data_IF_047429469039
#
_entry.id   IF_047429469039
#
_cell.length_a   1.000
_cell.length_b   1.000
_cell.length_c   1.000
_cell.angle_alpha   90.00
_cell.angle_beta   90.00
_cell.angle_gamma   90.00
#
_symmetry.space_group_name_H-M   'P 1'
#
loop_
_entity.id
_entity.type
_entity.pdbx_description
1 polymer ?
#
# COMPACT_ATOMS: atom_id res chain seq x y z
N UNK A 1 16.20 -3.56 -1.03
CA UNK A 1 16.19 -2.82 -2.54
C UNK A 1 15.54 -3.07 -3.79
N UNK A 2 15.93 -1.88 -4.82
CA UNK A 2 14.91 -1.86 -5.61
C UNK A 2 15.83 -2.71 -7.10
N UNK A 3 15.18 -2.46 -8.40
CA UNK A 3 15.89 -2.39 -9.39
C UNK A 3 16.30 -1.12 -10.30
N UNK A 4 16.12 -0.66 -9.66
CA UNK A 4 15.83 1.07 -10.39
C UNK A 4 17.31 1.81 -9.95
N UNK A 5 18.40 1.79 -11.12
CA UNK A 5 19.94 1.63 -10.61
C UNK A 5 20.43 2.46 -12.02
N UNK A 6 21.25 3.09 -11.99
CA UNK A 6 21.86 4.09 -12.90
C UNK A 6 23.21 3.11 -13.68
N UNK A 7 22.84 2.72 -14.78
CA UNK A 7 24.12 2.01 -15.37
C UNK A 7 24.76 3.00 -16.60
N UNK A 8 25.80 3.14 -17.22
CA UNK A 8 26.44 3.95 -18.60
C UNK A 8 25.31 5.17 -18.59
N UNK A 9 25.65 6.20 -17.38
CA UNK A 9 24.59 7.24 -17.54
C UNK A 9 23.40 7.84 -17.84
N UNK A 10 22.43 6.50 -17.35
CA UNK A 10 21.21 6.58 -17.90
C UNK A 10 20.32 5.51 -16.09
N UNK A 11 19.47 5.68 -15.63
CA UNK A 11 18.18 5.12 -14.71
C UNK A 11 17.92 3.67 -15.86
N UNK A 12 17.99 2.56 -15.08
CA UNK A 12 17.26 2.03 -15.85
C UNK A 12 16.48 1.34 -14.62
N UNK A 13 15.30 0.66 -15.28
CA UNK A 13 14.46 -0.50 -14.63
C UNK A 13 14.77 -2.07 -14.79
N UNK A 14 15.61 -2.52 -14.30
CA UNK A 14 15.84 -4.23 -14.17
C UNK A 14 16.84 -3.45 -15.68
N UNK A 15 16.40 -4.98 -16.51
CA UNK A 15 17.44 -3.99 -17.57
C UNK A 15 17.06 -3.43 -18.67
N UNK A 16 15.75 -2.44 -18.80
CA UNK A 16 15.30 -1.57 -19.61
C UNK A 16 15.81 0.08 -19.22
N UNK A 17 16.35 0.66 -20.00
CA UNK A 17 16.88 2.26 -19.72
C UNK A 17 15.74 2.55 -20.19
N UNK A 18 15.38 3.43 -18.73
CA UNK A 18 14.11 4.13 -18.79
C UNK A 18 13.93 5.72 -19.84
N UNK A 19 14.97 6.00 -20.14
CA UNK A 19 14.67 7.33 -21.36
C UNK A 19 13.92 6.38 -22.93
N UNK A 20 14.25 5.24 -23.08
CA UNK A 20 14.10 4.32 -24.34
C UNK A 20 12.28 4.32 -24.03
N UNK A 21 12.06 4.61 -23.01
CA UNK A 21 10.61 4.58 -22.88
C UNK A 21 9.45 6.05 -23.91
N UNK A 22 9.82 7.03 -22.94
CA UNK A 22 9.56 7.86 -23.75
C UNK A 22 9.79 7.86 -26.10
N UNK A 23 10.83 7.43 -26.12
CA UNK A 23 11.70 7.59 -27.35
C UNK A 23 10.65 6.71 -28.13
N UNK A 24 10.00 5.06 -27.46
CA UNK A 24 9.21 4.18 -28.19
C UNK A 24 7.45 4.81 -28.36
N UNK A 25 7.61 6.13 -27.80
CA UNK A 25 6.14 6.81 -28.10
C UNK A 25 5.29 7.00 -26.97
N UNK A 26 5.87 6.34 -25.50
CA UNK A 26 5.01 6.58 -24.23
C UNK A 26 4.96 7.96 -23.73
N UNK A 27 3.84 8.58 -23.49
CA UNK A 27 3.91 9.35 -22.70
C UNK A 27 4.16 10.06 -21.96
N UNK A 28 4.76 10.97 -21.07
CA UNK A 28 5.14 11.39 -19.74
C UNK A 28 3.96 11.84 -19.20
N UNK A 29 3.63 12.20 -18.28
CA UNK A 29 3.91 11.10 -17.37
C UNK A 29 3.58 9.61 -16.98
N UNK A 30 4.05 8.91 -16.67
CA UNK A 30 4.20 7.39 -16.35
C UNK A 30 3.94 7.02 -15.48
N UNK A 31 3.80 5.83 -14.39
CA UNK A 31 4.13 4.93 -13.80
C UNK A 31 4.53 3.69 -14.62
N UNK A 32 5.90 3.54 -13.42
CA UNK A 32 6.90 2.39 -14.53
C UNK A 32 7.40 1.12 -12.82
N UNK A 33 6.64 0.51 -13.04
CA UNK A 33 6.86 -1.12 -12.17
C UNK A 33 7.56 -1.77 -12.31
N UNK A 34 8.74 -2.33 -11.33
CA UNK A 34 9.72 -3.69 -11.71
C UNK A 34 9.45 -4.69 -10.99
N UNK A 35 8.57 -5.69 -11.83
CA UNK A 35 8.15 -7.23 -11.30
C UNK A 35 8.81 -7.63 -10.18
N UNK A 36 10.24 -7.61 -10.65
CA UNK A 36 11.22 -8.68 -10.14
C UNK A 36 11.71 -8.10 -8.48
N UNK A 37 11.55 -6.70 -8.47
CA UNK A 37 11.24 -5.86 -6.61
C UNK A 37 10.40 -6.23 -5.96
N UNK A 38 8.60 -5.83 -6.54
CA UNK A 38 7.24 -6.61 -6.28
C UNK A 38 7.90 -7.91 -5.70
N UNK A 39 8.16 -8.60 -6.94
CA UNK A 39 8.40 -10.53 -6.39
C UNK A 39 9.53 -10.88 -4.95
N UNK A 40 10.50 -9.94 -5.33
CA UNK A 40 11.75 -9.78 -3.98
C UNK A 40 11.31 -9.66 -2.82
N UNK A 41 10.49 -8.41 -2.73
CA UNK A 41 9.80 -7.66 -1.46
C UNK A 41 8.96 -8.64 -0.63
N UNK A 42 8.06 -9.44 -1.54
CA UNK A 42 6.87 -10.16 -1.01
C UNK A 42 7.45 -11.72 -0.52
N UNK A 43 8.42 -12.25 -1.42
CA UNK A 43 9.37 -13.28 -1.00
C UNK A 43 10.27 -12.68 0.29
N UNK A 44 11.09 -11.97 0.54
CA UNK A 44 11.62 -11.13 1.42
C UNK A 44 10.86 -10.93 3.13
N UNK A 45 9.39 -10.53 2.76
CA UNK A 45 8.76 -10.83 3.93
C UNK A 45 8.12 -12.24 4.32
N UNK A 46 7.97 -13.11 3.42
CA UNK A 46 7.66 -14.28 3.72
C UNK A 46 9.13 -14.97 4.74
N UNK A 47 10.13 -14.76 4.02
CA UNK A 47 11.42 -15.41 4.37
C UNK A 47 11.69 -15.10 6.03
N UNK A 48 11.30 -14.13 6.27
CA UNK A 48 11.70 -13.34 7.11
C UNK A 48 10.57 -13.83 8.81
N UNK A 49 9.73 -14.01 8.15
CA UNK A 49 8.49 -14.28 8.92
C UNK A 49 8.18 -16.14 8.86
N UNK A 50 9.15 -16.98 7.96
CA UNK A 50 8.86 -18.29 7.80
C UNK A 50 8.71 -18.96 8.83
N UNK A 51 9.12 -19.41 10.09
CA UNK A 51 8.68 -19.30 11.24
C UNK A 51 7.55 -19.45 11.59
N UNK A 52 6.61 -18.57 11.10
CA UNK A 52 5.04 -18.72 11.43
C UNK A 52 4.68 -18.73 10.41
N UNK A 53 5.15 -19.20 9.16
CA UNK A 53 4.33 -19.65 8.04
C UNK A 53 3.43 -19.00 7.93
N UNK A 54 3.24 -17.70 7.66
CA UNK A 54 2.11 -16.38 7.98
C UNK A 54 1.58 -16.49 6.46
N UNK A 55 0.28 -16.51 6.14
CA UNK A 55 -0.63 -15.82 5.36
C UNK A 55 -0.22 -14.63 5.12
N UNK A 56 0.38 -14.25 3.81
CA UNK A 56 0.59 -12.78 3.38
C UNK A 56 -0.60 -12.10 2.52
N UNK A 57 -1.13 -11.26 3.08
CA UNK A 57 -2.46 -10.74 1.83
C UNK A 57 -1.66 -9.28 1.81
N UNK A 58 -1.04 -9.53 0.73
CA UNK A 58 -1.44 -7.92 0.07
C UNK A 58 -2.59 -7.01 0.24
N UNK A 59 -2.24 -5.57 1.10
CA UNK A 59 -3.00 -5.04 0.31
C UNK A 59 -3.02 -3.92 -0.68
N UNK A 60 -4.41 -4.20 -1.02
CA UNK A 60 -4.82 -3.83 -2.34
C UNK A 60 -4.75 -2.35 -2.52
N UNK A 61 -4.98 -1.61 -1.33
CA UNK A 61 -5.45 -0.38 -1.54
C UNK A 61 -4.11 0.18 -1.55
N UNK A 62 -2.67 -0.24 -1.49
CA UNK A 62 -1.63 0.22 -1.58
C UNK A 62 -1.37 0.48 -3.32
N UNK A 63 -1.90 -0.31 -3.93
CA UNK A 63 -1.73 -0.93 -5.40
C UNK A 63 -2.68 -1.49 -5.83
N UNK A 64 -3.33 -1.27 -6.76
CA UNK A 64 -4.77 -1.75 -6.79
C UNK A 64 -4.78 -2.16 -8.79
N UNK A 65 -3.50 -2.75 -9.57
CA UNK A 65 -3.27 -2.61 -10.84
C UNK A 65 -3.37 -4.74 -10.70
N UNK A 66 -4.34 -4.98 -11.65
CA UNK A 66 -4.53 -6.66 -11.93
C UNK A 66 -3.52 -7.16 -11.89
N UNK A 67 -2.88 -6.56 -13.17
CA UNK A 67 -1.32 -7.23 -13.24
C UNK A 67 -0.25 -7.66 -12.14
N UNK A 68 -0.64 -6.49 -11.18
CA UNK A 68 0.98 -6.31 -10.34
C UNK A 68 0.19 -7.42 -9.34
N UNK A 69 -1.15 -7.39 -9.25
CA UNK A 69 -1.82 -8.48 -8.25
C UNK A 69 -1.42 -10.30 -8.42
N UNK A 70 -1.51 -10.00 -9.64
CA UNK A 70 -1.01 -11.50 -10.66
C UNK A 70 -0.10 -12.16 -10.67
N UNK A 71 1.15 -11.02 -10.39
CA UNK A 71 3.00 -11.65 -10.08
C UNK A 71 2.87 -11.75 -8.40
N UNK A 72 1.72 -11.26 -7.65
CA UNK A 72 2.16 -11.64 -6.36
C UNK A 72 0.96 -12.85 -6.11
N UNK A 73 -0.22 -13.08 -6.71
CA UNK A 73 -1.17 -14.10 -6.87
C UNK A 73 -0.29 -15.36 -7.49
N UNK A 74 0.55 -15.35 -7.93
CA UNK A 74 1.75 -16.67 -8.66
C UNK A 74 2.67 -17.38 -7.77
N UNK A 75 3.21 -16.26 -6.58
CA UNK A 75 3.97 -16.18 -5.48
C UNK A 75 3.07 -16.99 -3.94
N UNK A 76 1.47 -16.97 -4.12
CA UNK A 76 0.49 -17.85 -3.01
C UNK A 76 0.40 -16.21 -2.45
N UNK A 77 -0.04 -15.43 -2.85
CA UNK A 77 0.02 -14.23 -2.10
C UNK A 77 -1.33 -14.44 -1.70
N UNK A 78 -2.01 -14.18 -0.33
CA UNK A 78 -3.53 -13.22 -0.20
C UNK A 78 -3.64 -12.13 -0.86
N UNK A 79 -5.07 -11.47 -0.57
CA UNK A 79 -5.32 -10.27 -1.02
C UNK A 79 -5.69 -9.69 0.59
N UNK A 80 -5.23 -8.10 0.96
CA UNK A 80 -6.24 -7.46 2.08
C UNK A 80 -7.41 -6.46 0.97
N UNK A 81 -8.32 -6.37 1.29
CA UNK A 81 -9.04 -5.13 0.24
C UNK A 81 -10.37 -4.34 1.62
N UNK A 82 -10.75 -3.64 0.88
CA UNK A 82 -11.41 -2.62 1.89
C UNK A 82 -12.29 -1.99 1.52
N UNK A 83 -13.12 -2.34 -0.18
CA UNK A 83 -14.14 -2.09 -0.51
C UNK A 83 -14.84 -3.36 -1.47
N UNK A 84 -15.47 -3.18 -2.33
CA UNK A 84 -16.67 -4.06 -3.43
C UNK A 84 -15.45 -4.16 -4.87
N UNK A 85 -15.38 -2.60 -5.06
CA UNK A 85 -14.40 -2.17 -5.88
C UNK A 85 -13.03 -3.12 -6.27
N UNK A 86 -12.64 -3.09 -5.00
CA UNK A 86 -10.81 -3.83 -4.70
C UNK A 86 -11.74 -5.22 -4.95
N UNK A 87 -13.00 -5.94 -4.40
CA UNK A 87 -13.44 -7.55 -4.80
C UNK A 87 -13.52 -7.29 -5.89
N UNK A 88 -14.02 -6.60 -7.02
CA UNK A 88 -13.64 -7.09 -8.09
C UNK A 88 -13.22 -6.87 -9.05
N UNK A 89 -12.28 -6.37 -8.75
CA UNK A 89 -10.48 -6.41 -9.77
C UNK A 89 -9.86 -7.32 -9.02
N UNK A 90 -9.73 -7.58 -7.49
CA UNK A 90 -9.08 -9.16 -7.33
C UNK A 90 -9.92 -10.14 -8.08
N UNK A 91 -11.21 -10.19 -8.43
CA UNK A 91 -12.23 -11.16 -9.38
C UNK A 91 -11.49 -11.50 -10.59
N UNK A 92 -11.00 -10.47 -11.25
CA UNK A 92 -10.26 -10.63 -12.21
C UNK A 92 -8.55 -10.58 -12.24
N UNK A 93 -8.09 -11.25 -11.19
CA UNK A 93 -6.71 -11.58 -11.07
C UNK A 93 -6.42 -13.28 -11.06
N UNK A 94 -5.76 -13.33 -11.09
CA UNK A 94 -5.77 -14.93 -10.31
C UNK A 94 -5.78 -15.63 -8.93
N UNK A 95 -5.50 -14.31 -8.27
CA UNK A 95 -5.38 -14.39 -6.81
C UNK A 95 -6.73 -15.44 -6.04
N UNK A 96 -6.42 -16.41 -4.87
CA UNK A 96 -6.99 -17.19 -4.45
C UNK A 96 -8.07 -16.80 -3.46
N UNK A 97 -9.38 -16.83 -3.84
CA UNK A 97 -10.72 -15.65 -2.94
C UNK A 97 -11.24 -16.54 -1.27
N UNK A 98 -10.17 -17.60 -1.05
CA UNK A 98 -10.53 -18.28 0.12
C UNK A 98 -9.19 -17.46 0.70
N UNK A 99 -8.37 -16.74 0.57
CA UNK A 99 -7.37 -16.12 1.00
C UNK A 99 -7.33 -14.82 1.07
N UNK A 100 -8.37 -14.21 0.89
CA UNK A 100 -8.98 -12.88 0.57
C UNK A 100 -9.29 -12.43 2.43
N UNK A 101 -8.97 -11.29 2.66
CA UNK A 101 -9.24 -10.68 4.04
C UNK A 101 -10.07 -9.46 3.55
N UNK A 102 -11.21 -9.13 4.00
CA UNK A 102 -12.11 -7.91 3.80
C UNK A 102 -12.49 -7.10 4.73
N UNK A 103 -11.52 -6.03 5.02
CA UNK A 103 -11.28 -4.98 6.16
C UNK A 103 -12.46 -3.72 5.67
N UNK A 104 -12.53 -2.81 6.34
CA UNK A 104 -12.84 -1.54 6.23
C UNK A 104 -14.20 -1.26 6.85
N UNK A 105 -14.59 -0.29 7.44
CA UNK A 105 -15.45 0.44 8.50
C UNK A 105 -16.82 0.64 7.92
N UNK A 106 -16.94 0.52 6.64
CA UNK A 106 -18.64 1.12 5.61
C UNK A 106 -18.64 0.19 4.51
N UNK A 107 -18.48 -1.02 5.00
CA UNK A 107 -18.74 -2.28 4.40
C UNK A 107 -20.84 -2.34 4.04
N UNK A 108 -21.57 -1.90 2.77
CA UNK A 108 -22.71 -1.86 2.51
C UNK A 108 -23.14 -3.13 2.37
N UNK A 109 -24.15 -3.39 2.61
CA UNK A 109 -24.99 -4.85 2.40
C UNK A 109 -24.60 -5.97 1.04
N UNK A 110 -24.58 -4.93 -0.15
CA UNK A 110 -24.28 -5.51 -1.27
C UNK A 110 -22.81 -5.59 -1.38
N UNK A 111 -21.81 -5.07 -0.58
CA UNK A 111 -20.61 -5.77 -0.76
C UNK A 111 -20.53 -6.79 0.37
N UNK A 112 -21.17 -6.92 0.93
CA UNK A 112 -21.14 -8.14 2.34
C UNK A 112 -21.91 -9.12 1.61
N UNK A 113 -22.57 -9.04 1.22
CA UNK A 113 -23.51 -10.13 0.53
C UNK A 113 -22.54 -10.53 -0.84
N UNK A 114 -21.55 -9.97 -1.93
CA UNK A 114 -20.76 -10.17 -2.88
C UNK A 114 -19.76 -10.86 -2.21
N UNK A 115 -19.06 -10.72 -1.07
CA UNK A 115 -18.06 -11.34 0.22
C UNK A 115 -18.22 -12.79 0.39
N UNK A 116 -19.58 -12.52 0.95
CA UNK A 116 -19.78 -13.88 1.17
C UNK A 116 -19.98 -14.68 0.30
N UNK A 117 -20.69 -14.50 -0.92
CA UNK A 117 -20.79 -15.33 -2.29
C UNK A 117 -19.81 -15.77 -2.83
N UNK A 118 -18.75 -15.17 -3.04
CA UNK A 118 -17.61 -14.94 -3.19
C UNK A 118 -16.54 -15.87 -2.75
N UNK A 119 -17.26 -16.67 -1.27
CA UNK A 119 -16.68 -17.52 -0.35
C UNK A 119 -14.89 -16.51 -0.06
N UNK A 120 -15.06 -15.32 0.18
CA UNK A 120 -14.21 -15.06 1.12
C UNK A 120 -13.48 -15.34 2.09
N UNK A 121 -11.78 -15.64 2.28
CA UNK A 121 -11.34 -15.80 3.07
C UNK A 121 -11.90 -15.55 4.73
N UNK A 122 -11.93 -14.36 5.33
CA UNK A 122 -12.15 -13.68 6.03
C UNK A 122 -12.77 -12.26 6.23
N UNK A 123 -14.32 -11.91 6.45
CA UNK A 123 -14.35 -10.23 6.58
C UNK A 123 -13.99 -10.01 8.20
N UNK A 124 -13.19 -8.61 8.56
CA UNK A 124 -12.92 -7.53 9.30
C UNK A 124 -13.95 -7.17 9.89
N UNK A 125 -14.68 -7.62 11.13
CA UNK A 125 -15.80 -6.61 11.64
C UNK A 125 -15.34 -5.70 12.68
N UNK A 126 -15.60 -4.35 11.85
CA UNK A 126 -15.31 -2.94 12.44
C UNK A 126 -16.06 -2.62 13.59
N UNK A 127 -17.21 -3.46 14.06
CA UNK A 127 -18.59 -2.19 15.07
C UNK A 127 -19.45 -3.47 15.50
N UNK A 128 -20.47 -4.06 16.49
CA UNK A 128 -21.07 -4.54 17.06
C UNK A 128 -22.11 -4.29 15.97
N UNK A 129 -22.44 -3.59 15.77
CA UNK A 129 -23.97 -3.36 14.01
C UNK A 129 -23.00 -3.85 13.11
N UNK A 130 -22.02 -3.99 12.58
CA UNK A 130 -21.34 -4.87 11.53
C UNK A 130 -21.33 -6.37 11.71
N UNK A 131 -21.88 -6.71 12.51
CA UNK A 131 -21.48 -8.07 13.29
C UNK A 131 -22.75 -8.50 13.57
N UNK A 132 -23.19 -8.12 13.54
CA UNK A 132 -25.00 -8.20 13.33
C UNK A 132 -25.61 -8.29 11.95
N UNK A 133 -25.34 -7.66 10.97
CA UNK A 133 -25.44 -6.88 9.77
C UNK A 133 -24.84 -8.25 8.88
N UNK A 134 -23.92 -8.47 9.24
CA UNK A 134 -23.38 -9.85 7.98
C UNK A 134 -23.63 -11.58 8.87
N UNK A 135 -24.29 -11.31 10.37
CA UNK A 135 -25.16 -12.52 10.73
C UNK A 135 -26.60 -12.85 9.82
N UNK A 136 -27.18 -11.11 9.99
CA UNK A 136 -28.69 -11.31 9.26
C UNK A 136 -28.48 -12.21 7.62
N UNK A 137 -27.36 -11.50 6.98
CA UNK A 137 -26.62 -11.85 5.34
C UNK A 137 -26.63 -12.97 5.31
N UNK A 138 -25.42 -13.43 6.36
CA UNK A 138 -25.03 -14.87 5.88
C UNK A 138 -26.34 -15.93 6.50
N UNK A 139 -27.24 -15.53 7.44
CA UNK A 139 -28.43 -16.34 7.94
C UNK A 139 -29.39 -16.36 6.57
N UNK A 140 -29.34 -15.10 5.89
CA UNK A 140 -30.60 -15.27 4.72
C UNK A 140 -29.92 -15.76 3.89
N UNK A 141 -28.73 -15.72 3.27
CA UNK A 141 -28.08 -16.63 2.40
C UNK A 141 -27.76 -18.00 2.50
N UNK A 142 -27.85 -18.66 3.54
CA UNK A 142 -27.93 -19.82 4.75
C UNK A 142 -26.44 -19.93 4.36
N UNK A 143 -25.26 -18.93 4.07
CA UNK A 143 -24.14 -19.66 4.04
C UNK A 143 -22.98 -19.42 5.18
N UNK A 144 -21.76 -19.86 5.42
CA UNK A 144 -21.17 -19.75 6.41
C UNK A 144 -20.20 -18.75 6.35
N UNK A 145 -19.78 -17.90 7.17
CA UNK A 145 -18.38 -17.06 6.70
C UNK A 145 -17.97 -17.20 7.83
N UNK A 146 -15.82 -16.93 7.63
CA UNK A 146 -15.35 -16.32 8.69
C UNK A 146 -15.37 -15.26 9.02
N UNK A 147 -15.45 -15.15 10.15
CA UNK A 147 -14.87 -13.59 10.76
C UNK A 147 -14.07 -13.47 11.36
N UNK A 148 -13.20 -12.56 11.42
CA UNK A 148 -12.24 -11.62 12.67
C UNK A 148 -12.41 -10.52 13.17
N UNK A 149 -12.52 -10.42 14.38
CA UNK A 149 -12.51 -9.33 15.42
C UNK A 149 -11.85 -7.95 15.29
N UNK A 150 -11.64 -6.71 14.55
CA UNK A 150 -10.70 -6.20 14.39
C UNK A 150 -11.07 -5.34 16.04
N UNK A 151 -9.40 -5.65 16.59
CA UNK A 151 -9.44 -4.77 18.39
C UNK A 151 -8.69 -3.36 17.57
N UNK A 152 -9.40 -2.26 19.18
CA UNK A 152 -8.66 -1.25 19.61
C UNK A 152 -7.58 -1.55 20.33
N UNK A 153 -6.30 -1.93 20.51
CA UNK A 153 -5.49 -1.97 21.11
C UNK A 153 -4.67 -0.81 21.77
N UNK A 154 -5.39 0.51 21.78
CA UNK A 154 -4.92 1.94 22.24
C UNK A 154 -3.22 1.98 22.32
N UNK A 155 -2.64 1.22 21.38
CA UNK A 155 -1.15 1.65 21.04
C UNK A 155 -0.91 2.69 19.68
N UNK A 156 -0.17 3.93 20.50
CA UNK A 156 -0.09 4.95 19.72
C UNK A 156 1.46 5.00 19.17
N UNK A 157 1.79 5.09 17.58
CA UNK A 157 3.34 5.88 17.63
C UNK A 157 2.84 6.76 16.92
N UNK A 158 3.41 7.87 17.59
CA UNK A 158 3.92 9.35 18.07
C UNK A 158 4.42 9.68 16.13
N UNK A 159 5.24 8.64 16.07
CA UNK A 159 6.02 9.07 14.53
C UNK A 159 5.24 8.92 13.24
N UNK A 160 4.25 8.23 13.43
CA UNK A 160 3.49 7.83 12.06
C UNK A 160 2.26 9.34 12.30
N UNK A 161 2.14 9.40 10.89
CA UNK A 161 1.54 10.74 10.52
C UNK A 161 0.02 10.53 11.15
N UNK A 162 -0.53 11.32 11.89
CA UNK A 162 -2.25 11.61 12.74
C UNK A 162 -2.86 11.22 11.53
N UNK A 163 -3.10 11.45 10.09
CA UNK A 163 -4.07 10.98 9.11
C UNK A 163 -4.16 9.50 9.15
N UNK A 164 -2.60 9.17 8.84
CA UNK A 164 -2.82 7.18 8.90
C UNK A 164 -2.38 6.82 10.44
N UNK A 165 -2.84 7.13 11.51
CA UNK A 165 -3.17 6.45 12.78
C UNK A 165 -4.19 5.50 12.80
N UNK A 166 -4.46 4.32 13.58
CA UNK A 166 -5.84 3.87 13.17
C UNK A 166 -5.77 3.15 14.63
N UNK A 167 -4.85 2.55 15.26
CA UNK A 167 -4.80 1.77 16.66
C UNK A 167 -5.23 2.15 18.00
N UNK A 168 -5.66 3.61 18.20
CA UNK A 168 -5.63 4.79 19.23
C UNK A 168 -7.23 4.50 19.62
N UNK A 169 -7.05 4.97 20.64
CA UNK A 169 -8.75 5.25 21.68
C UNK A 169 -9.54 6.22 20.76
N UNK A 170 -10.46 6.14 19.87
CA UNK A 170 -11.51 7.43 19.44
C UNK A 170 -10.97 7.44 17.40
N UNK A 171 -10.43 6.76 17.41
CA UNK A 171 -10.27 5.92 15.73
C UNK A 171 -11.70 5.39 15.74
N UNK A 172 -11.87 5.84 14.11
CA UNK A 172 -13.06 4.97 13.55
C UNK A 172 -12.60 3.73 13.00
N UNK A 173 -11.97 3.17 13.49
CA UNK A 173 -11.83 1.84 12.78
C UNK A 173 -11.81 0.84 14.37
N UNK A 174 -12.55 -0.35 14.15
CA UNK A 174 -12.02 -1.60 15.28
C UNK A 174 -13.09 -1.20 16.46
N UNK A 175 -13.50 -2.41 17.33
CA UNK A 175 -14.24 -2.38 18.55
C UNK A 175 -13.30 -2.26 19.79
N UNK A 176 -13.86 -1.35 20.71
CA UNK A 176 -12.68 -1.16 21.66
C UNK A 176 -12.41 -2.39 22.26
N UNK A 177 -10.88 -2.44 22.82
CA UNK A 177 -11.09 -3.66 23.67
C UNK A 177 -11.34 -4.36 24.35
N UNK A 178 -12.19 -3.48 25.08
CA UNK A 178 -12.91 -3.94 26.84
C UNK A 178 -13.87 -4.63 26.08
N UNK A 179 -14.45 -4.21 25.23
CA UNK A 179 -16.19 -4.73 24.62
C UNK A 179 -15.74 -6.18 24.07
N UNK A 180 -14.39 -6.50 23.18
CA UNK A 180 -14.29 -7.37 22.30
C UNK A 180 -14.83 -8.87 23.23
N UNK A 181 -14.06 -9.04 24.38
CA UNK A 181 -14.83 -10.19 25.24
C UNK A 181 -15.98 -10.90 25.23
N UNK A 182 -16.95 -9.99 25.29
CA UNK A 182 -18.26 -9.85 25.97
C UNK A 182 -18.91 -10.21 24.37
N UNK A 183 -18.85 -9.57 23.11
CA UNK A 183 -19.24 -9.25 21.89
C UNK A 183 -18.66 -10.92 21.68
N UNK A 184 -17.41 -11.54 21.53
CA UNK A 184 -17.48 -12.66 21.09
C UNK A 184 -17.70 -13.73 21.67
N UNK A 185 -17.95 -14.01 23.19
CA UNK A 185 -18.82 -15.08 23.96
C UNK A 185 -20.77 -14.46 23.54
N UNK A 186 -21.01 -13.52 23.71
CA UNK A 186 -22.49 -13.78 23.05
C UNK A 186 -22.58 -13.98 21.96
N UNK A 187 -21.51 -14.22 21.02
CA UNK A 187 -21.84 -14.52 19.68
C UNK A 187 -21.30 -16.05 18.99
N UNK A 188 -20.67 -16.56 20.27
CA UNK A 188 -19.63 -17.82 19.47
C UNK A 188 -20.20 -18.83 18.86
N UNK A 189 -21.83 -19.19 19.31
CA UNK A 189 -22.46 -20.20 19.16
C UNK A 189 -23.65 -19.98 17.46
N UNK A 190 -23.05 -18.65 16.82
CA UNK A 190 -23.98 -18.54 16.33
C UNK A 190 -24.27 -19.29 14.69
N UNK A 191 -25.17 -19.75 14.03
CA UNK A 191 -25.02 -21.13 13.01
C UNK A 191 -24.34 -20.63 12.04
N UNK A 192 -24.20 -19.50 11.04
CA UNK A 192 -23.99 -18.94 9.83
C UNK A 192 -22.37 -18.67 10.21
N UNK A 193 -22.26 -17.50 11.21
CA UNK A 193 -20.63 -16.84 11.20
C UNK A 193 -20.15 -17.33 12.37
N UNK A 194 -19.11 -17.57 11.86
CA UNK A 194 -17.51 -18.56 12.44
C UNK A 194 -16.66 -17.21 12.99
N UNK A 195 -16.69 -16.60 14.10
CA UNK A 195 -15.66 -16.01 14.82
C UNK A 195 -14.16 -16.77 14.55
N UNK A 196 -13.45 -16.92 13.87
CA UNK A 196 -12.13 -17.22 13.94
C UNK A 196 -11.42 -17.00 14.70
N UNK A 197 -10.95 -15.74 15.26
CA UNK A 197 -10.07 -14.80 15.44
C UNK A 197 -10.04 -13.43 15.57
N UNK A 198 -8.46 -12.55 15.86
CA UNK A 198 -8.61 -11.40 16.23
C UNK A 198 -7.83 -10.74 15.28
N UNK A 199 -8.37 -9.67 14.91
CA UNK A 199 -7.36 -8.36 13.78
C UNK A 199 -6.74 -7.19 15.07
N UNK A 200 -5.79 -6.76 14.34
CA UNK A 200 -5.66 -5.25 14.53
C UNK A 200 -4.74 -4.53 13.66
N UNK A 201 -4.74 -3.54 13.23
CA UNK A 201 -4.41 -3.04 12.24
C UNK A 201 -3.76 -1.09 13.10
N UNK A 202 -2.45 -0.93 13.48
CA UNK A 202 -2.00 -0.16 14.57
C UNK A 202 -1.95 1.91 13.59
N UNK A 203 -1.39 1.53 12.03
CA UNK A 203 -1.03 2.09 11.54
C UNK A 203 -0.09 2.26 10.63
N UNK A 204 -0.01 3.32 9.89
CA UNK A 204 1.33 3.07 8.63
C UNK A 204 1.91 4.46 7.90
N UNK A 205 3.37 4.44 8.30
CA UNK A 205 3.90 3.55 8.52
C UNK A 205 4.23 3.28 10.01
N UNK A 206 4.50 1.92 10.58
CA UNK A 206 4.45 2.21 12.04
C UNK A 206 6.34 2.08 12.30
N UNK A 207 7.02 2.64 13.48
CA UNK A 207 8.33 3.61 13.37
C UNK A 207 9.08 2.17 14.33
N UNK A 208 8.17 1.41 14.96
CA UNK A 208 8.91 0.31 16.00
C UNK A 208 8.42 -0.73 16.53
N UNK A 209 9.03 -1.84 16.43
CA UNK A 209 8.63 -3.60 16.15
C UNK A 209 7.99 -3.30 17.63
N UNK A 210 8.17 -2.21 18.62
CA UNK A 210 7.50 -2.34 19.75
C UNK A 210 6.13 -1.79 20.23
N UNK A 211 5.67 -1.42 19.38
CA UNK A 211 3.90 -0.65 19.01
C UNK A 211 3.59 -2.32 18.39
N UNK A 212 3.99 -3.30 17.33
CA UNK A 212 3.33 -4.37 17.66
C UNK A 212 3.55 -5.31 18.47
N UNK A 213 4.73 -5.05 19.11
CA UNK A 213 4.60 -6.23 20.19
C UNK A 213 3.80 -5.75 21.19
N UNK A 214 3.29 -4.99 21.58
CA UNK A 214 2.15 -4.31 22.77
C UNK A 214 1.05 -4.48 22.03
N UNK A 215 0.12 -4.12 20.76
CA UNK A 215 -0.78 -4.80 20.23
C UNK A 215 -0.93 -6.55 19.97
N UNK A 216 -0.21 -7.01 19.69
CA UNK A 216 0.08 -8.21 19.85
C UNK A 216 -0.30 -9.23 21.10
N UNK A 217 0.49 -8.92 22.25
CA UNK A 217 0.45 -8.92 23.62
C UNK A 217 -0.52 -8.76 23.65
N UNK A 218 -1.94 -7.56 23.84
CA UNK A 218 -3.45 -7.41 23.91
C UNK A 218 -4.15 -8.69 23.24
N UNK A 219 -3.53 -8.87 22.09
CA UNK A 219 -4.37 -10.16 21.12
C UNK A 219 -4.36 -11.22 22.06
N UNK A 220 -3.20 -11.72 22.34
CA UNK A 220 -2.79 -13.23 22.63
C UNK A 220 -3.65 -12.96 24.48
N UNK A 221 -3.63 -12.17 25.11
CA UNK A 221 -3.87 -12.35 26.51
C UNK A 221 -6.17 -12.28 26.52
N UNK A 222 -6.01 -11.74 25.05
CA UNK A 222 -7.79 -11.99 24.90
C UNK A 222 -7.62 -13.54 24.43
N UNK A 223 -7.04 -14.17 23.78
CA UNK A 223 -7.27 -15.06 23.30
C UNK A 223 -7.32 -16.35 24.40
N UNK A 224 -5.88 -15.83 25.63
CA UNK A 224 -5.89 -16.76 26.47
C UNK A 224 -6.92 -16.61 27.77
N UNK A 225 -8.20 -15.36 27.80
CA UNK A 225 -9.12 -15.62 28.53
C UNK A 225 -10.18 -16.18 28.02
N UNK A 226 -10.36 -16.11 26.61
CA UNK A 226 -11.58 -17.12 25.94
C UNK A 226 -11.28 -18.01 25.63
N UNK A 227 -9.81 -18.96 25.62
CA UNK A 227 -9.76 -20.32 26.30
C UNK A 227 -10.41 -20.88 27.37
N UNK A 228 -10.11 -19.78 28.57
CA UNK A 228 -10.24 -20.48 29.77
C UNK A 228 -11.68 -20.49 29.97
N UNK A 229 -12.38 -19.98 29.08
CA UNK A 229 -14.29 -19.86 28.81
C UNK A 229 -14.45 -20.78 27.95
N UNK A 230 -13.66 -21.90 27.06
CA UNK A 230 -13.95 -22.98 26.28
C UNK A 230 -14.16 -22.11 24.95
N UNK A 231 -13.94 -20.57 24.68
CA UNK A 231 -13.86 -20.19 23.13
C UNK A 231 -12.59 -20.42 22.31
N UNK A 232 -12.83 -21.17 21.54
CA UNK A 232 -11.50 -21.18 20.62
C UNK A 232 -11.03 -20.22 19.48
N UNK A 233 -10.43 -19.27 19.47
CA UNK A 233 -9.90 -18.60 18.41
C UNK A 233 -8.49 -19.83 17.78
N UNK A 234 -8.48 -19.42 16.62
CA UNK A 234 -7.37 -19.53 15.75
C UNK A 234 -6.84 -18.88 14.79
N UNK A 235 -6.87 -17.59 14.63
CA UNK A 235 -6.17 -16.84 13.30
C UNK A 235 -5.80 -15.40 14.45
N UNK A 236 -5.19 -15.17 13.72
CA UNK A 236 -4.03 -13.84 14.44
C UNK A 236 -3.40 -12.89 13.39
N UNK A 237 -4.39 -12.01 13.00
CA UNK A 237 -3.97 -11.33 12.03
C UNK A 237 -3.74 -9.80 12.62
N UNK A 238 -2.11 -9.64 12.56
CA UNK A 238 -1.89 -8.45 12.90
C UNK A 238 -1.38 -7.04 11.92
N UNK A 239 -2.58 -7.09 10.88
CA UNK A 239 -2.21 -6.25 9.57
C UNK A 239 -1.11 -5.75 9.37
N UNK A 240 -1.09 -4.79 8.80
CA UNK A 240 0.15 -4.14 7.72
C UNK A 240 0.86 -3.03 8.45
N UNK A 241 1.05 -2.26 7.97
CA UNK A 241 1.92 -0.73 8.85
C UNK A 241 3.25 -1.09 8.53
N UNK A 242 4.13 -1.79 8.30
CA UNK A 242 5.36 -2.30 7.61
C UNK A 242 6.16 -0.77 6.65
N UNK A 243 6.81 -0.30 7.32
CA UNK A 243 7.56 0.58 6.27
C UNK A 243 8.43 0.12 5.01
N UNK A 244 8.58 1.39 4.35
CA UNK A 244 9.54 0.74 3.09
C UNK A 244 10.77 2.04 3.02
N UNK A 245 11.62 1.94 3.03
CA UNK A 245 12.74 3.02 2.55
C UNK A 245 12.42 4.21 1.89
N UNK A 246 12.40 5.21 1.97
CA UNK A 246 12.26 6.21 0.57
C UNK A 246 13.74 6.76 0.47
N UNK A 247 14.65 6.22 0.60
CA UNK A 247 16.58 6.84 1.16
C UNK A 247 17.37 5.36 1.37
N UNK A 248 18.21 5.44 0.72
CA UNK A 248 19.26 4.07 1.13
C UNK A 248 19.47 4.32 2.09
N UNK A 249 19.52 5.55 2.67
CA UNK A 249 20.10 5.89 4.16
C UNK A 249 19.00 6.00 5.77
N UNK A 250 17.88 5.28 5.10
CA UNK A 250 16.93 4.83 5.83
C UNK A 250 17.42 3.73 7.00
N UNK A 251 17.00 3.48 8.17
CA UNK A 251 17.89 2.61 9.31
C UNK A 251 16.74 1.38 9.20
N UNK A 252 15.76 1.06 8.68
CA UNK A 252 14.84 0.21 8.46
C UNK A 252 15.38 -0.97 8.37
N UNK A 253 15.00 -1.98 9.33
CA UNK A 253 15.61 -3.15 9.21
C UNK A 253 14.31 -4.40 9.65
N UNK A 254 13.91 -4.75 8.78
CA UNK A 254 13.20 -6.34 8.50
C UNK A 254 13.49 -7.23 9.95
N UNK A 255 14.80 -7.24 9.60
CA UNK A 255 14.55 -8.53 10.84
C UNK A 255 14.55 -8.01 12.28
N UNK A 256 14.81 -6.72 12.80
CA UNK A 256 14.96 -6.09 14.04
C UNK A 256 13.54 -5.86 13.94
N UNK A 257 12.14 -5.60 13.05
CA UNK A 257 11.18 -5.84 13.53
C UNK A 257 10.40 -7.58 13.69
N UNK A 258 10.83 -8.64 12.84
CA UNK A 258 10.23 -9.88 12.77
C UNK A 258 10.92 -10.47 13.77
N UNK A 259 12.03 -10.49 14.51
CA UNK A 259 12.72 -11.08 15.95
C UNK A 259 11.38 -11.70 17.10
N UNK A 260 11.27 -10.20 17.43
CA UNK A 260 10.00 -9.83 18.44
C UNK A 260 9.36 -10.57 18.68
N UNK A 261 8.42 -10.18 16.91
CA UNK A 261 6.97 -10.52 16.40
C UNK A 261 6.72 -12.19 16.60
N UNK A 262 8.04 -12.48 15.72
CA UNK A 262 8.10 -13.92 15.73
C UNK A 262 8.05 -14.86 17.20
N UNK A 263 9.17 -14.77 18.27
CA UNK A 263 9.27 -14.76 19.62
C UNK A 263 8.27 -15.05 20.16
N UNK A 264 7.12 -13.65 20.73
CA UNK A 264 5.55 -14.06 20.42
C UNK A 264 4.93 -14.92 19.79
N UNK A 265 5.05 -14.91 18.74
CA UNK A 265 3.32 -15.66 17.71
C UNK A 265 3.92 -17.23 17.93
N UNK A 266 5.26 -17.72 17.88
CA UNK A 266 6.04 -19.46 17.21
C UNK A 266 5.57 -20.13 18.31
N UNK A 267 4.79 -19.87 19.73
CA UNK A 267 4.09 -20.90 20.37
C UNK A 267 2.73 -21.07 20.11
N UNK A 268 2.44 -20.10 19.44
CA UNK A 268 0.55 -20.51 19.60
C UNK A 268 0.33 -21.33 18.08
N UNK A 269 1.57 -21.08 16.42
CA UNK A 269 1.32 -21.84 15.63
C UNK A 269 2.29 -22.93 15.74
N UNK A 270 3.35 -23.02 16.42
CA UNK A 270 3.87 -24.68 16.97
C UNK A 270 2.94 -25.05 18.09
N UNK A 271 2.30 -24.79 19.04
CA UNK A 271 1.70 -25.80 19.68
C UNK A 271 0.01 -25.61 19.89
N UNK A 272 -0.37 -24.55 19.61
CA UNK A 272 -1.59 -24.63 18.96
C UNK A 272 -2.54 -24.35 17.78
N UNK A 273 -1.58 -24.60 16.86
CA UNK A 273 -2.00 -24.35 15.13
C UNK A 273 -2.66 -23.25 14.45
N UNK A 274 -2.17 -22.31 15.48
CA UNK A 274 -2.66 -21.02 15.15
C UNK A 274 -2.60 -20.32 13.43
N UNK A 275 -3.25 -20.03 12.30
CA UNK A 275 -2.66 -19.10 11.37
C UNK A 275 -2.16 -17.69 11.72
N UNK A 276 -1.16 -17.55 11.50
CA UNK A 276 -0.91 -15.66 11.27
C UNK A 276 -1.19 -15.12 9.69
N UNK A 277 -1.76 -14.12 10.04
CA UNK A 277 -2.04 -13.20 8.56
C UNK A 277 -1.01 -11.47 9.11
N UNK A 278 -0.70 -11.44 7.59
CA UNK A 278 0.30 -10.22 7.70
C UNK A 278 -0.70 -9.79 6.65
N UNK A 279 -0.74 -8.12 6.64
CA UNK A 279 -1.33 -7.30 5.28
C UNK A 279 -0.36 -6.34 4.67
N UNK A 280 0.50 -6.90 4.39
CA UNK A 280 1.93 -5.87 3.81
C UNK A 280 1.61 -5.17 2.35
N UNK A 281 1.18 -3.52 2.44
CA UNK A 281 0.95 -3.17 1.04
C UNK A 281 2.22 -1.90 0.57
N UNK A 282 2.65 -1.03 1.63
CA UNK A 282 3.65 -0.39 1.47
C UNK A 282 4.85 -1.16 1.86
N UNK A 283 5.35 -1.70 2.11
CA UNK A 283 6.78 -2.18 2.03
C UNK A 283 7.04 -3.18 0.80
N UNK A 284 5.84 -3.84 0.45
CA UNK A 284 5.69 -4.90 -1.17
C UNK A 284 6.12 -3.70 -1.83
N UNK A 285 4.49 -2.54 -2.41
CA UNK A 285 5.07 -2.13 -3.31
C UNK A 285 5.55 -0.87 -3.83
N UNK A 286 5.79 -0.10 -2.76
CA UNK A 286 6.41 0.86 -2.52
C UNK A 286 7.66 1.33 -3.73
N UNK A 287 8.37 0.90 -3.36
CA UNK A 287 10.18 0.85 -4.20
C UNK A 287 10.31 0.48 -5.47
N UNK A 288 9.11 -0.73 -5.54
CA UNK A 288 8.61 -1.27 -6.86
C UNK A 288 8.08 -0.57 -7.84
N UNK A 289 7.94 0.87 -7.61
CA UNK A 289 7.35 1.83 -8.07
C UNK A 289 7.97 3.12 -8.22
N UNK A 290 8.12 3.66 -9.65
CA UNK A 290 8.89 4.91 -10.02
C UNK A 290 7.38 5.91 -11.24
N UNK A 291 7.47 7.40 -10.77
CA UNK A 291 6.73 7.99 -11.68
C UNK A 291 7.82 8.77 -12.68
N UNK A 292 7.48 8.44 -14.05
CA UNK A 292 8.77 9.59 -14.38
C UNK A 292 8.06 10.50 -15.51
N UNK A 293 8.63 12.36 -15.23
CA UNK A 293 7.88 13.06 -15.14
C UNK A 293 9.26 13.76 -17.02
N UNK A 294 8.69 14.57 -17.33
CA UNK A 294 9.47 15.63 -18.30
C UNK A 294 8.82 17.00 -17.92
N UNK A 295 9.99 17.88 -17.57
CA UNK A 295 10.56 18.87 -17.11
C UNK A 295 9.94 19.78 -18.62
N UNK A 296 8.78 20.89 -18.23
CA UNK A 296 8.55 21.21 -19.35
C UNK A 296 8.92 22.44 -19.26
N UNK A 297 9.16 23.10 -17.71
CA UNK A 297 10.00 24.45 -17.47
C UNK A 297 11.28 24.66 -16.64
N UNK A 298 11.60 25.59 -17.01
CA UNK A 298 12.44 26.07 -15.73
C UNK A 298 12.58 28.15 -15.42
N UNK A 299 11.84 28.19 -14.24
CA UNK A 299 11.86 29.77 -14.57
C UNK A 299 12.49 29.93 -12.79
N UNK A 300 13.24 31.31 -12.66
CA UNK A 300 13.75 31.86 -11.66
C UNK A 300 12.28 32.55 -10.71
N UNK A 301 11.66 32.61 -9.31
CA UNK A 301 10.28 33.54 -9.18
C UNK A 301 11.16 34.12 -7.85
N UNK A 302 11.22 35.41 -7.84
CA UNK A 302 12.35 35.62 -6.78
C UNK A 302 13.54 35.48 -6.42
N UNK A 303 14.03 34.73 -5.13
CA UNK A 303 15.36 34.06 -5.14
C UNK A 303 14.89 32.52 -4.93
N UNK A 304 13.54 31.38 -5.59
CA UNK A 304 13.88 30.39 -6.30
C UNK A 304 13.51 30.10 -7.24
N UNK A 305 14.56 29.09 -7.63
CA UNK A 305 14.59 28.15 -9.07
C UNK A 305 13.10 27.12 -8.72
N UNK A 306 12.35 27.10 -10.18
CA UNK A 306 10.96 26.26 -9.87
C UNK A 306 11.37 25.58 -11.50
N UNK A 307 11.43 24.31 -11.33
CA UNK A 307 10.95 23.10 -12.16
C UNK A 307 9.95 22.76 -12.17
N UNK A 308 9.46 22.95 -13.29
CA UNK A 308 7.92 22.69 -13.77
C UNK A 308 7.80 21.81 -14.57
N UNK A 309 6.99 20.06 -13.95
CA UNK A 309 7.11 19.14 -14.62
C UNK A 309 5.64 18.84 -15.39
N UNK A 310 5.40 17.40 -15.94
CA UNK A 310 4.34 17.07 -16.81
C UNK A 310 3.38 16.50 -16.13
N UNK A 311 3.78 16.64 -14.85
CA UNK A 311 3.29 15.92 -13.69
C UNK A 311 3.02 16.39 -12.20
N UNK A 312 2.44 15.96 -11.64
CA UNK A 312 2.28 16.79 -9.64
C UNK A 312 1.04 16.10 -9.60
N UNK A 313 0.28 16.85 -8.33
CA UNK A 313 -0.51 16.34 -7.51
C UNK A 313 -1.81 15.70 -8.09
N UNK A 314 -2.12 15.82 -9.20
CA UNK A 314 -3.11 14.90 -9.95
C UNK A 314 -2.49 13.79 -9.81
N UNK A 315 -1.50 12.87 -10.10
CA UNK A 315 -0.92 11.41 -10.52
C UNK A 315 0.10 11.06 -9.27
N UNK A 316 0.61 11.99 -8.00
CA UNK A 316 1.26 11.90 -6.81
C UNK A 316 0.70 13.22 -5.93
N UNK A 317 -0.38 12.51 -5.12
CA UNK A 317 -1.13 13.52 -4.25
C UNK A 317 -0.21 13.64 -2.95
N UNK A 318 1.04 12.77 -2.38
CA UNK A 318 1.50 12.36 -1.16
C UNK A 318 1.97 13.73 -0.81
N UNK A 319 3.11 14.28 -0.93
CA UNK A 319 3.49 15.36 -1.03
C UNK A 319 2.56 16.36 -0.98
N UNK A 320 1.86 16.99 -1.05
CA UNK A 320 0.66 17.95 -0.82
C UNK A 320 -0.35 17.53 0.53
N UNK A 321 -0.67 16.41 0.51
CA UNK A 321 -1.46 15.89 1.19
C UNK A 321 -1.05 15.71 2.65
N UNK A 322 0.35 14.62 3.00
CA UNK A 322 1.42 14.23 3.87
C UNK A 322 2.10 14.93 3.98
N UNK A 323 2.79 15.85 3.42
CA UNK A 323 3.99 16.39 3.12
C UNK A 323 5.30 15.01 3.40
N UNK A 324 4.66 14.24 2.37
CA UNK A 324 5.25 13.09 2.09
C UNK A 324 6.60 13.06 1.10
N UNK A 325 7.98 12.49 1.75
CA UNK A 325 9.36 12.64 0.80
C UNK A 325 9.12 11.79 -0.22
N UNK A 326 9.31 12.04 -1.12
CA UNK A 326 10.15 11.07 -2.31
C UNK A 326 11.69 11.64 -3.00
N UNK A 327 12.34 10.74 -3.13
CA UNK A 327 14.20 11.07 -3.75
C UNK A 327 13.13 11.51 -5.38
N UNK A 328 13.69 12.00 -5.57
CA UNK A 328 13.65 13.36 -6.92
C UNK A 328 14.97 12.73 -8.01
N UNK A 329 15.36 12.70 -9.06
CA UNK A 329 16.71 12.45 -9.32
C UNK A 329 16.53 12.58 -11.30
N UNK A 330 17.11 12.79 -12.36
CA UNK A 330 17.21 13.45 -13.41
C UNK A 330 17.42 11.60 -13.86
N UNK A 331 16.78 11.16 -14.86
CA UNK A 331 16.65 10.12 -15.43
C UNK A 331 18.10 9.63 -16.15
N UNK A 332 18.75 10.66 -16.84
CA UNK A 332 20.17 11.03 -17.64
C UNK A 332 20.69 12.20 -17.13
N UNK A 333 20.80 11.92 -15.72
CA UNK A 333 21.95 12.91 -15.02
C UNK A 333 23.66 13.20 -15.81
N UNK A 334 24.15 14.66 -15.30
CA UNK A 334 25.23 14.20 -16.55
C UNK A 334 26.42 13.63 -15.47
N UNK A 335 27.31 12.99 -16.23
CA UNK A 335 28.76 11.95 -14.96
C UNK A 335 28.99 12.81 -13.87
N UNK A 336 29.21 13.82 -13.55
CA UNK A 336 29.39 14.40 -12.28
C UNK A 336 27.95 13.78 -11.32
N UNK A 337 27.07 13.72 -11.92
CA UNK A 337 25.98 13.66 -10.71
C UNK A 337 25.62 12.39 -10.73
N UNK A 338 26.42 11.22 -11.19
CA UNK A 338 25.56 9.75 -11.42
C UNK A 338 25.75 9.35 -9.77
N UNK A 339 24.31 8.91 -9.77
CA UNK A 339 23.83 8.27 -8.37
C UNK A 339 24.93 6.77 -8.30
N UNK A 340 25.41 6.15 -6.99
CA UNK A 340 25.17 4.62 -6.84
C UNK A 340 24.79 4.42 -5.32
N UNK A 341 23.73 5.52 -4.61
CA UNK A 341 22.81 5.52 -3.93
C UNK A 341 22.58 6.73 -3.39
N UNK A 342 20.35 6.32 -3.27
CA UNK A 342 19.94 7.73 -2.81
C UNK A 342 19.68 7.87 -1.54
N UNK A 343 20.84 8.18 -1.49
CA UNK A 343 20.96 9.16 0.24
C UNK A 343 20.20 10.50 0.40
N UNK A 344 20.03 10.77 1.40
CA UNK A 344 19.35 11.93 1.45
C UNK A 344 19.54 12.71 3.05
N UNK A 345 20.48 13.75 2.83
CA UNK A 345 21.07 15.08 1.52
C UNK A 345 21.66 14.20 0.84
N UNK A 346 21.74 14.79 -0.29
CA UNK A 346 22.47 13.82 -1.63
C UNK A 346 24.03 14.71 -1.28
N UNK A 347 25.39 13.68 -0.84
CA UNK A 347 26.53 14.17 -0.86
C UNK A 347 27.34 14.75 -1.90
N UNK A 348 27.14 15.84 -3.30
CA UNK A 348 27.82 16.10 -4.11
C UNK A 348 27.29 17.85 -4.36
N UNK A 349 28.52 17.94 -4.90
CA UNK A 349 28.20 19.61 -5.03
C UNK A 349 27.78 19.85 -6.72
N UNK A 350 27.95 21.47 -6.81
CA UNK A 350 27.28 22.09 -7.99
C UNK A 350 25.80 21.54 -8.05
N UNK A 351 25.26 21.65 -7.10
CA UNK A 351 23.52 20.85 -7.25
C UNK A 351 22.80 22.35 -7.09
N UNK A 352 21.59 22.51 -7.35
CA UNK A 352 20.98 23.73 -7.63
C UNK A 352 19.44 23.32 -7.12
N UNK A 353 19.04 24.28 -5.78
CA UNK A 353 17.92 23.85 -4.82
C UNK A 353 17.18 24.53 -5.95
N UNK A 354 15.63 23.41 -6.12
CA UNK A 354 14.58 23.74 -6.96
C UNK A 354 13.12 23.29 -6.08
N UNK A 355 12.05 24.37 -6.20
CA UNK A 355 10.55 23.56 -6.21
C UNK A 355 10.41 23.48 -6.86
N UNK A 356 10.07 21.34 -6.77
CA UNK A 356 9.29 20.76 -8.21
C UNK A 356 8.23 20.91 -7.84
N UNK A 357 7.11 21.19 -8.98
CA UNK A 357 5.83 21.53 -8.98
C UNK A 357 5.67 20.77 -10.25
N UNK A 358 4.06 20.57 -10.24
CA UNK A 358 3.47 20.45 -11.32
C UNK A 358 2.61 21.41 -12.19
N UNK A 359 1.31 21.21 -13.05
CA UNK A 359 0.87 21.93 -13.56
C UNK A 359 -0.56 22.31 -13.68
N UNK A 360 -0.78 21.68 -12.16
CA UNK A 360 -2.26 22.15 -11.82
C UNK A 360 -2.14 23.36 -11.41
N UNK A 361 -3.59 23.99 -11.21
CA UNK A 361 -3.85 25.76 -11.16
C UNK A 361 -3.65 25.72 -9.37
N UNK A 362 -3.07 25.40 -8.45
CA UNK A 362 -3.22 25.24 -6.98
C UNK A 362 -2.02 25.34 -6.49
N UNK A 363 -1.60 26.16 -5.37
CA UNK A 363 -0.14 26.35 -4.76
C UNK A 363 0.29 25.44 -3.78
N UNK A 364 -0.77 23.76 -3.96
CA UNK A 364 -0.54 22.96 -3.27
C UNK A 364 0.50 22.05 -4.13
N UNK A 365 0.11 22.11 -5.24
CA UNK A 365 0.67 21.06 -6.65
C UNK A 365 2.49 20.73 -6.71
N UNK A 366 3.32 20.77 -5.77
CA UNK A 366 4.08 20.25 -5.57
C UNK A 366 4.68 18.69 -5.50
N UNK A 367 5.52 18.11 -5.96
CA UNK A 367 6.34 17.13 -5.56
C UNK A 367 7.71 17.26 -4.67
N UNK A 368 8.34 18.35 -4.30
CA UNK A 368 9.08 18.90 -3.39
C UNK A 368 9.39 20.23 -3.43
N UNK A 369 9.90 20.67 -2.38
CA UNK A 369 10.14 21.89 -2.17
C UNK A 369 12.07 21.85 -1.22
N UNK A 370 12.16 22.83 -2.37
CA UNK A 370 13.95 23.22 -1.76
C UNK A 370 14.58 21.93 -1.67
N UNK A 371 14.44 21.39 -2.85
CA UNK A 371 15.14 20.37 -3.30
C UNK A 371 16.62 20.35 -3.96
N UNK A 372 17.77 19.80 -3.61
CA UNK A 372 18.92 20.01 -4.16
C UNK A 372 18.94 19.18 -4.93
N UNK A 373 19.21 19.72 -7.04
CA UNK A 373 19.17 18.82 -7.87
C UNK A 373 20.26 19.05 -8.84
N UNK A 374 20.73 18.20 -9.75
CA UNK A 374 21.86 18.59 -11.07
C UNK A 374 20.89 19.60 -11.27
N UNK A 375 21.37 21.01 -12.44
CA UNK A 375 21.06 21.56 -13.21
C UNK A 375 20.30 20.51 -14.63
N UNK A 376 18.81 21.24 -13.97
CA UNK A 376 17.68 21.13 -14.99
C UNK A 376 17.21 21.86 -16.22
N UNK A 377 16.92 20.92 -17.44
CA UNK A 377 16.50 22.12 -18.68
C UNK A 377 15.21 21.42 -19.08
N UNK A 378 14.77 22.69 -20.31
CA UNK A 378 13.01 22.08 -20.58
C UNK A 378 13.88 20.69 -21.27
N UNK A 379 12.71 19.88 -21.81
CA UNK A 379 13.21 18.61 -22.28
C UNK A 379 13.42 17.22 -21.62
N UNK A 380 14.02 17.67 -20.09
CA UNK A 380 14.61 16.63 -19.28
C UNK A 380 13.91 15.67 -18.80
N UNK A 381 13.69 14.28 -18.33
CA UNK A 381 13.21 13.46 -17.98
C UNK A 381 13.63 13.33 -16.57
N UNK A 382 12.83 13.15 -15.38
CA UNK A 382 13.14 13.05 -14.10
C UNK A 382 12.27 11.92 -13.20
N UNK A 383 13.11 11.02 -12.66
CA UNK A 383 12.26 10.13 -11.61
C UNK A 383 11.85 10.24 -10.33
N UNK A 384 10.27 10.00 -9.85
CA UNK A 384 10.23 10.47 -8.81
C UNK A 384 10.31 8.79 -8.11
N UNK A 385 10.47 8.38 -6.88
CA UNK A 385 10.92 7.20 -6.81
C UNK A 385 10.08 6.84 -5.86
N UNK A 386 9.80 5.77 -4.95
CA UNK A 386 9.24 5.29 -4.35
C UNK A 386 7.34 5.51 -4.00
N UNK A 387 7.02 5.58 -5.73
CA UNK A 387 5.72 5.49 -5.76
C UNK A 387 4.86 4.75 -5.74
N UNK A 388 5.35 3.44 -6.20
CA UNK A 388 4.52 1.95 -6.33
C UNK A 388 3.48 1.78 -5.06
N UNK A 389 3.09 2.62 -4.19
CA UNK A 389 2.41 2.59 -3.17
C UNK A 389 1.84 4.04 -2.64
N UNK A 390 0.29 4.11 -2.84
CA UNK A 390 -0.71 4.86 -2.87
C UNK A 390 0.06 6.31 -3.78
N UNK A 391 0.55 5.43 -4.72
CA UNK A 391 0.79 6.86 -6.20
C UNK A 391 -0.38 6.54 -7.02
N UNK A 392 -0.48 6.06 -8.12
CA UNK A 392 -1.86 5.42 -9.29
C UNK A 392 -3.12 4.96 -8.04
N UNK A 393 -3.27 4.65 -7.23
CA UNK A 393 -4.61 4.26 -6.67
C UNK A 393 -4.98 5.78 -5.66
N UNK A 394 -4.61 6.51 -5.53
CA UNK A 394 -4.77 8.09 -5.13
C UNK A 394 -4.64 9.15 -6.56
N UNK A 395 -4.31 8.96 -7.82
CA UNK A 395 -4.54 9.67 -8.66
C UNK A 395 -6.23 10.25 -9.16
N UNK A 396 -5.75 11.32 -9.70
CA UNK A 396 -7.26 12.08 -9.39
C UNK A 396 -7.20 12.74 -11.13
N UNK A 397 -8.53 13.28 -11.59
CA UNK A 397 -8.62 14.02 -13.03
C UNK A 397 -8.73 15.35 -12.35
N UNK A 398 -8.13 15.66 -11.41
CA UNK A 398 -8.91 17.15 -11.16
C UNK A 398 -7.89 18.13 -12.29
N UNK A 399 -8.14 19.41 -12.43
CA UNK A 399 -8.47 20.49 -13.48
C UNK A 399 -8.27 19.47 -15.34
N UNK A 400 -9.49 18.47 -15.24
CA UNK A 400 -9.35 17.38 -16.36
C UNK A 400 -7.95 17.04 -16.82
N UNK A 401 -7.33 16.97 -15.86
CA UNK A 401 -5.61 16.14 -16.48
C UNK A 401 -6.21 14.39 -16.67
N UNK A 402 -5.65 14.15 -17.30
CA UNK A 402 -5.71 12.41 -17.70
C UNK A 402 -4.99 11.62 -16.64
N UNK A 403 -5.59 10.10 -16.05
CA UNK A 403 -4.75 9.76 -15.33
C UNK A 403 -3.30 9.07 -16.57
N UNK A 404 -2.21 8.70 -15.75
CA UNK A 404 -0.94 8.42 -16.08
C UNK A 404 -1.49 7.06 -17.13
N UNK A 405 -0.48 6.37 -17.84
CA UNK A 405 0.00 5.21 -18.17
C UNK A 405 0.63 4.35 -16.78
N UNK A 406 0.27 2.55 -16.47
CA UNK A 406 1.26 2.41 -15.47
C UNK A 406 1.66 1.37 -16.69
N UNK A 407 3.03 0.69 -16.46
CA UNK A 407 4.09 -0.11 -17.20
C UNK A 407 4.75 -0.73 -16.18
N UNK A 408 4.91 -2.04 -16.73
CA UNK A 408 5.78 -2.93 -16.10
C UNK A 408 6.89 -3.70 -16.87
N UNK A 409 7.79 -3.67 -15.96
CA UNK A 409 9.06 -4.11 -17.08
C UNK A 409 9.34 -5.49 -15.68
N UNK A 410 9.61 -6.77 -16.71
CA UNK A 410 9.88 -8.09 -15.64
C UNK A 410 11.17 -8.04 -16.97
N UNK A 411 12.44 -8.19 -16.26
CA UNK A 411 13.80 -8.25 -17.03
C UNK A 411 14.09 -6.97 -18.17
N UNK A 412 13.93 -7.63 -19.46
CA UNK A 412 13.96 -6.73 -20.86
C UNK A 412 12.45 -6.51 -21.43
N UNK A 413 11.92 -7.33 -21.03
CA UNK A 413 10.54 -6.85 -21.42
C UNK A 413 9.86 -5.80 -20.87
N UNK A 414 8.60 -5.58 -21.20
CA UNK A 414 8.15 -3.96 -21.08
C UNK A 414 6.51 -4.25 -21.43
N UNK A 415 5.74 -4.41 -20.46
CA UNK A 415 4.41 -4.13 -20.55
C UNK A 415 3.84 -2.93 -20.02
N UNK A 416 2.85 -2.54 -21.00
CA UNK A 416 1.28 -1.80 -20.53
C UNK A 416 0.57 -2.29 -19.84
N UNK A 417 0.44 -2.28 -18.69
CA UNK A 417 -0.29 -2.83 -17.97
C UNK A 417 -1.43 -1.92 -17.47
N UNK A 418 -1.76 -0.58 -17.74
CA UNK A 418 -2.82 0.42 -17.76
C UNK A 418 -2.38 0.92 -18.99
N UNK A 419 -3.37 1.43 -20.08
CA UNK A 419 -3.52 2.53 -20.93
C UNK A 419 -3.31 4.07 -20.15
N UNK A 420 -3.24 4.94 -20.85
CA UNK A 420 -3.14 6.34 -20.17
C UNK A 420 -4.85 6.76 -20.82
N UNK A 421 -5.15 7.33 -19.86
CA UNK A 421 -6.74 7.98 -20.37
C UNK A 421 -6.85 8.98 -21.56
N UNK A 422 -7.88 9.04 -22.03
CA UNK A 422 -7.90 9.60 -22.77
C UNK A 422 -9.07 11.10 -22.75
N UNK A 423 -9.14 12.37 -23.22
CA UNK A 423 -10.16 13.18 -22.78
C UNK A 423 -11.58 12.34 -23.11
N UNK A 424 -11.68 11.60 -24.26
CA UNK A 424 -12.67 11.03 -23.95
C UNK A 424 -13.22 10.51 -22.88
N UNK A 425 -12.23 9.61 -22.03
CA UNK A 425 -12.64 8.68 -20.73
C UNK A 425 -13.23 10.03 -19.95
N UNK A 426 -12.83 11.38 -20.00
CA UNK A 426 -12.96 11.96 -18.89
C UNK A 426 -14.60 12.46 -19.27
N UNK A 427 -14.93 12.69 -20.04
CA UNK A 427 -16.72 12.96 -20.25
C UNK A 427 -17.65 11.89 -20.85
N UNK A 428 -17.15 10.45 -21.02
CA UNK A 428 -17.77 8.93 -21.04
C UNK A 428 -19.39 9.04 -20.74
N UNK A 429 -18.95 9.34 -18.79
CA UNK A 429 -20.35 9.34 -18.50
C UNK A 429 -20.86 10.81 -18.13
N UNK A 430 -20.57 11.99 -18.83
CA UNK A 430 -21.19 13.02 -18.55
C UNK A 430 -22.52 13.14 -19.35
N UNK A 431 -23.49 12.11 -19.10
CA UNK A 431 -24.82 12.07 -20.01
C UNK A 431 -25.96 13.10 -19.69
N UNK A 432 -26.46 13.71 -20.42
CA UNK A 432 -28.13 13.78 -20.00
C UNK A 432 -28.89 13.23 -20.06
N UNK A 433 -29.60 12.86 -18.83
CA UNK A 433 -30.97 12.00 -18.80
C UNK A 433 -32.11 12.83 -18.34
N UNK A 434 -33.47 12.43 -18.40
CA UNK A 434 -34.33 13.00 -17.90
C UNK A 434 -34.90 11.94 -17.17
N UNK A 435 -35.07 12.06 -15.99
CA UNK A 435 -35.84 10.99 -15.18
C UNK A 435 -37.26 11.02 -14.96
#
# INVERSE_FOLDING_TARGET
>A
MDLFQYKNGVLYCEDVPVNSLPERGLPTPFYLYSANTLKTHYQKIYGIFEQLQPMICFSVKSSNNVHLLNELAALGAGMDIVSGGELFVVKQSNADLSKVVFAGVGKSDEEITEAILSEVGFINIESEQELARVQELAGELKREVNVLIRILPDVLDEKTNEKTRTGHKGAKFGIDYANVEALIEENADHPYVKIRGLHSHIGSPISSYTFYVTAIRKMVELVEVLKRKNIRLDVLNIGGGFPANYMDNDNFSWESFAGPITELLEPYVKNEGFKIILEPGRSISANAGIMVCKVLYVKQSGDKNIVILDGGMTELIRPAMYNAFHFIWPVKPQAAHMLTNRNYPVPQEGLITYDVVGPICESSDYLAKERPLPALQQGDYVAVFTVGAYGMVMASNYNLHVRPAEIMVDKDKIYVIRERETQQDLVRKMIRHEL
#
